data_IF_116498415259
#
_entry.id   IF_116498415259
#
_cell.length_a   1.000
_cell.length_b   1.000
_cell.length_c   1.000
_cell.angle_alpha   90.00
_cell.angle_beta   90.00
_cell.angle_gamma   90.00
#
_symmetry.space_group_name_H-M   'P 1'
#
loop_
_entity.id
_entity.type
_entity.pdbx_description
1 polymer ?
#
# COMPACT_ATOMS: atom_id res chain seq x y z
N UNK A 1 0.66 6.27 14.41
CA UNK A 1 1.04 5.32 14.30
C UNK A 1 2.01 5.25 15.42
N UNK A 2 2.06 4.17 15.92
CA UNK A 2 3.04 4.09 17.28
C UNK A 2 4.35 3.69 16.07
N UNK A 3 5.67 4.33 16.60
CA UNK A 3 7.06 3.77 15.87
C UNK A 3 8.09 4.76 16.98
N UNK A 4 9.11 3.66 16.70
CA UNK A 4 10.43 3.73 17.61
C UNK A 4 10.87 5.14 16.83
N UNK A 5 10.82 5.55 15.76
CA UNK A 5 11.23 6.61 14.80
C UNK A 5 10.06 8.06 15.21
N UNK A 6 10.44 8.85 15.51
CA UNK A 6 9.55 10.32 16.06
C UNK A 6 9.28 11.01 14.74
N UNK A 7 9.96 10.52 13.66
CA UNK A 7 9.91 11.43 12.44
C UNK A 7 10.69 10.45 11.61
N UNK A 8 10.11 10.50 10.07
CA UNK A 8 11.19 9.98 8.83
C UNK A 8 12.40 10.88 9.17
N UNK A 9 13.50 9.91 8.74
CA UNK A 9 15.33 10.22 8.76
C UNK A 9 15.37 9.70 7.19
N UNK A 10 16.42 10.72 6.81
CA UNK A 10 17.68 9.95 5.65
C UNK A 10 17.47 9.11 5.85
N UNK A 11 17.34 8.18 5.17
CA UNK A 11 18.08 6.57 4.93
C UNK A 11 18.17 6.32 3.38
N UNK A 12 19.00 5.44 3.45
CA UNK A 12 19.30 3.92 1.85
C UNK A 12 18.32 3.23 1.82
N UNK A 13 17.91 2.85 2.81
CA UNK A 13 16.62 1.80 2.72
C UNK A 13 15.60 2.02 4.02
N UNK A 14 14.03 1.49 2.92
CA UNK A 14 13.15 1.94 4.32
C UNK A 14 12.96 1.61 5.67
N UNK A 15 13.63 -0.03 5.87
CA UNK A 15 13.92 -0.24 7.16
C UNK A 15 14.68 0.60 8.23
N UNK A 16 15.79 1.62 7.66
CA UNK A 16 16.18 2.83 8.51
C UNK A 16 15.49 3.95 9.07
N UNK A 17 14.18 4.02 8.43
CA UNK A 17 13.68 4.82 8.58
C UNK A 17 12.05 4.98 8.44
N UNK A 18 11.37 3.69 8.99
CA UNK A 18 10.06 3.27 9.08
C UNK A 18 8.89 4.53 9.79
N UNK A 19 8.79 4.78 9.62
CA UNK A 19 8.18 6.39 10.65
C UNK A 19 7.51 7.50 9.39
N UNK A 20 7.38 6.69 8.46
CA UNK A 20 6.42 7.98 7.35
C UNK A 20 4.94 7.15 7.21
N UNK A 21 4.29 8.21 7.11
CA UNK A 21 3.13 7.58 6.68
C UNK A 21 2.30 6.80 5.39
N UNK A 22 3.07 7.19 4.56
CA UNK A 22 3.09 6.48 3.34
C UNK A 22 4.33 6.60 2.01
N UNK A 23 4.69 5.50 1.50
CA UNK A 23 6.21 5.86 1.00
C UNK A 23 5.73 5.02 -0.47
N UNK A 24 6.43 4.93 -1.11
CA UNK A 24 6.19 4.32 -3.02
C UNK A 24 7.43 3.49 -2.69
N UNK A 25 6.72 2.46 -2.71
CA UNK A 25 7.77 1.11 -3.36
C UNK A 25 7.55 0.21 -4.39
N UNK A 26 8.51 0.23 -5.34
CA UNK A 26 8.93 0.47 -6.74
C UNK A 26 10.56 1.09 -6.87
N UNK A 27 10.13 1.50 -7.95
CA UNK A 27 9.63 1.44 -9.62
C UNK A 27 10.13 -0.27 -9.93
N UNK A 28 11.46 -0.37 -10.47
CA UNK A 28 11.61 -1.15 -10.69
C UNK A 28 11.59 -2.17 -10.04
N UNK A 29 11.73 -2.26 -8.98
CA UNK A 29 11.80 -3.94 -7.68
C UNK A 29 10.64 -3.29 -6.71
N UNK A 30 10.09 -4.78 -6.09
CA UNK A 30 9.25 -4.39 -5.01
C UNK A 30 9.00 -5.41 -4.54
N UNK A 31 8.62 -5.34 -2.80
CA UNK A 31 8.39 -6.79 -2.16
C UNK A 31 9.99 -7.06 -1.04
N UNK A 32 9.84 -8.33 -0.53
CA UNK A 32 10.61 -8.74 0.15
C UNK A 32 11.35 -10.14 -1.00
N UNK A 33 12.94 -9.40 -0.92
CA UNK A 33 13.88 -9.84 -1.39
C UNK A 33 13.66 -11.70 -1.31
N UNK A 34 13.68 -12.58 -2.13
CA UNK A 34 14.52 -13.33 -2.36
C UNK A 34 16.03 -13.90 -2.32
N UNK A 35 16.44 -15.33 -1.93
CA UNK A 35 17.62 -15.47 -2.33
C UNK A 35 18.20 -15.28 -3.87
N UNK A 36 16.74 -15.03 -4.67
CA UNK A 36 17.15 -15.07 -5.99
C UNK A 36 17.72 -13.18 -6.34
N UNK A 37 16.70 -12.64 -5.51
CA UNK A 37 17.13 -11.36 -5.93
C UNK A 37 18.34 -10.07 -4.90
N UNK A 38 18.47 -9.43 -5.60
CA UNK A 38 19.41 -8.55 -5.17
C UNK A 38 19.24 -6.74 -5.14
N UNK A 39 18.30 -6.65 -4.83
CA UNK A 39 17.02 -5.37 -4.45
C UNK A 39 17.21 -5.22 -3.22
N UNK A 40 16.84 -4.15 -2.44
CA UNK A 40 16.61 -3.66 -1.60
C UNK A 40 15.02 -4.18 -1.07
N UNK A 41 14.84 -3.85 0.07
CA UNK A 41 13.54 -4.74 0.49
C UNK A 41 12.69 -3.22 -0.03
N UNK A 42 11.42 -3.30 -0.74
CA UNK A 42 10.68 -2.69 -0.79
C UNK A 42 10.96 -1.50 -2.33
N UNK A 43 12.17 -2.35 -2.92
CA UNK A 43 12.43 -1.57 -4.11
C UNK A 43 13.80 0.05 -3.62
N UNK A 44 14.03 0.27 -5.25
CA UNK A 44 14.59 1.61 -4.61
C UNK A 44 14.28 2.70 -4.39
N UNK A 45 13.07 3.54 -5.20
CA UNK A 45 12.54 4.40 -4.53
C UNK A 45 11.89 4.58 -3.17
N UNK A 46 11.67 3.90 -2.09
CA UNK A 46 10.80 4.13 -1.30
C UNK A 46 12.07 5.13 -0.07
N UNK A 47 13.25 5.28 -0.53
CA UNK A 47 14.18 6.12 0.22
C UNK A 47 14.94 7.10 -1.20
N UNK A 48 14.46 7.17 -2.15
CA UNK A 48 15.64 7.47 -3.34
C UNK A 48 15.23 8.91 -2.93
N UNK A 49 16.57 9.77 -2.93
CA UNK A 49 16.64 11.35 -3.08
C UNK A 49 15.95 11.95 -4.25
N UNK A 50 15.09 12.92 -3.92
CA UNK A 50 14.02 13.86 -5.57
C UNK A 50 14.94 14.64 -6.03
N UNK A 51 15.33 14.74 -7.12
CA UNK A 51 16.25 15.86 -8.00
C UNK A 51 16.00 17.66 -7.68
N UNK A 52 14.87 17.14 -7.90
CA UNK A 52 13.62 18.82 -7.88
C UNK A 52 12.52 18.81 -6.53
N UNK A 53 11.84 19.36 -6.00
CA UNK A 53 10.51 19.36 -5.24
C UNK A 53 10.21 21.02 -5.67
N UNK A 54 8.86 21.12 -5.52
CA UNK A 54 8.10 22.49 -5.34
C UNK A 54 6.43 22.14 -4.92
N UNK A 55 5.54 23.08 -4.75
CA UNK A 55 4.43 23.34 -4.60
C UNK A 55 3.92 23.97 -6.13
N UNK A 56 2.95 23.37 -6.28
CA UNK A 56 1.92 23.29 -7.13
C UNK A 56 0.50 23.51 -6.78
N UNK A 57 -0.01 24.74 -7.18
CA UNK A 57 -1.58 25.27 -6.89
C UNK A 57 -2.62 25.35 -8.21
N UNK A 58 -3.87 25.21 -8.21
CA UNK A 58 -4.51 25.09 -9.35
C UNK A 58 -5.71 24.86 -8.83
N UNK A 59 -6.62 24.23 -10.16
CA UNK A 59 -7.63 24.09 -10.09
C UNK A 59 -7.89 23.32 -11.43
N UNK A 60 -8.96 22.02 -11.35
CA UNK A 60 -9.52 21.16 -12.29
C UNK A 60 -10.70 21.08 -11.95
N UNK A 61 -11.32 19.98 -12.47
CA UNK A 61 -12.41 19.31 -12.66
C UNK A 61 -13.23 18.81 -11.18
N UNK A 62 -12.47 18.99 -10.02
CA UNK A 62 -12.38 18.72 -8.68
C UNK A 62 -12.63 19.75 -7.78
N UNK A 63 -12.19 20.99 -8.62
CA UNK A 63 -12.00 22.60 -7.95
C UNK A 63 -10.49 22.57 -7.51
N UNK A 64 -10.51 23.70 -6.64
CA UNK A 64 -9.02 24.14 -6.39
C UNK A 64 -8.14 23.33 -5.69
N UNK A 65 -7.04 23.11 -5.93
CA UNK A 65 -5.74 21.72 -5.24
C UNK A 65 -4.91 22.95 -5.00
N UNK A 66 -3.74 21.64 -4.18
CA UNK A 66 -2.19 22.43 -3.85
C UNK A 66 -2.10 20.96 -3.56
N UNK A 67 -0.32 21.25 -4.34
CA UNK A 67 0.10 19.54 -4.28
C UNK A 67 1.65 19.99 -3.82
N UNK A 68 2.23 19.45 -2.85
CA UNK A 68 3.73 18.92 -2.71
C UNK A 68 3.99 17.85 -4.09
N UNK A 69 5.16 18.05 -4.67
CA UNK A 69 5.87 17.96 -5.92
C UNK A 69 7.23 17.18 -5.94
N UNK A 70 7.78 16.51 -6.40
CA UNK A 70 8.76 15.94 -6.56
C UNK A 70 9.12 15.48 -8.06
N UNK A 71 10.39 15.18 -8.40
CA UNK A 71 10.93 14.86 -9.72
C UNK A 71 12.29 14.43 -9.35
N UNK A 72 12.18 12.74 -9.73
CA UNK A 72 13.80 11.95 -9.70
C UNK A 72 13.99 11.75 -11.38
N UNK A 73 14.90 11.94 -11.72
CA UNK A 73 15.62 11.65 -13.18
C UNK A 73 16.51 10.07 -12.78
N UNK A 74 15.76 9.21 -13.15
CA UNK A 74 16.88 8.02 -12.63
C UNK A 74 17.53 7.36 -13.66
N UNK A 75 18.69 7.52 -14.12
CA UNK A 75 19.70 6.83 -14.67
C UNK A 75 20.61 6.04 -14.52
N UNK A 76 20.83 4.69 -15.09
CA UNK A 76 21.78 3.86 -14.53
C UNK A 76 22.58 3.61 -16.38
N UNK A 77 23.51 3.61 -16.27
CA UNK A 77 24.32 3.58 -17.79
C UNK A 77 24.54 2.48 -18.55
N UNK A 78 24.13 1.28 -17.73
CA UNK A 78 23.72 0.00 -18.52
C UNK A 78 22.73 -0.74 -17.91
N UNK A 79 21.30 -0.08 -17.68
CA UNK A 79 19.88 -0.13 -17.12
C UNK A 79 19.14 0.36 -16.95
N UNK A 80 18.14 0.97 -16.32
CA UNK A 80 17.31 1.46 -16.64
C UNK A 80 16.85 3.04 -16.69
N UNK A 81 16.44 4.07 -17.31
CA UNK A 81 16.17 5.26 -17.39
C UNK A 81 14.89 5.34 -17.05
N UNK A 82 14.30 6.31 -16.10
CA UNK A 82 13.13 6.89 -15.78
C UNK A 82 12.87 7.92 -15.24
N UNK A 83 11.91 8.74 -15.19
CA UNK A 83 11.76 9.61 -14.49
C UNK A 83 10.18 9.42 -13.86
N UNK A 84 10.48 9.40 -12.43
CA UNK A 84 9.96 9.24 -11.28
C UNK A 84 9.01 10.59 -10.91
N UNK A 85 7.52 10.98 -11.56
CA UNK A 85 7.01 12.45 -9.98
C UNK A 85 6.22 12.10 -9.82
N UNK A 86 6.40 11.60 -8.21
CA UNK A 86 5.50 11.87 -7.31
C UNK A 86 4.89 13.04 -6.77
N UNK A 87 3.80 12.66 -6.33
CA UNK A 87 3.25 14.36 -5.82
C UNK A 87 2.02 13.67 -4.97
N UNK A 88 1.81 14.50 -4.02
CA UNK A 88 0.82 14.29 -3.27
C UNK A 88 -0.40 16.07 -2.80
N UNK A 89 -1.84 15.63 -3.48
CA UNK A 89 -2.76 16.67 -4.08
C UNK A 89 -3.61 16.72 -2.37
N UNK A 90 -3.98 18.13 -2.20
CA UNK A 90 -4.68 18.48 -0.99
C UNK A 90 -5.86 19.05 -1.71
N UNK A 91 -7.10 19.00 -1.61
CA UNK A 91 -8.40 19.91 -1.85
C UNK A 91 -9.11 20.69 -0.49
N UNK A 92 -9.63 21.86 -1.24
CA UNK A 92 -10.23 22.20 -0.10
C UNK A 92 -11.42 21.45 0.50
N UNK A 93 -12.12 21.86 2.08
CA UNK A 93 -12.87 21.09 2.01
C UNK A 93 -12.73 18.89 2.38
N UNK A 94 -11.92 18.91 1.88
CA UNK A 94 -11.34 17.41 1.73
C UNK A 94 -10.78 16.63 3.24
N UNK A 95 -11.60 16.06 3.71
CA UNK A 95 -10.69 15.53 4.78
C UNK A 95 -10.01 14.18 4.29
N UNK A 96 -9.38 13.95 3.03
CA UNK A 96 -8.53 12.95 1.83
C UNK A 96 -8.06 13.97 1.36
N UNK A 97 -6.63 13.27 1.15
CA UNK A 97 -5.53 13.70 0.03
C UNK A 97 -5.34 12.35 -1.08
N UNK A 98 -4.38 12.77 -2.07
CA UNK A 98 -4.21 11.68 -3.43
C UNK A 98 -2.60 11.73 -3.43
N UNK A 99 -2.43 10.34 -3.10
CA UNK A 99 -0.92 10.15 -3.22
C UNK A 99 -0.77 9.93 -4.84
N UNK A 100 0.17 10.45 -5.62
CA UNK A 100 0.52 9.91 -7.42
C UNK A 100 1.62 9.71 -6.80
N UNK A 101 2.01 8.33 -8.13
CA UNK A 101 3.32 7.99 -8.80
C UNK A 101 3.12 8.37 -10.13
N UNK A 102 3.57 9.28 -10.72
CA UNK A 102 4.14 8.88 -12.41
C UNK A 102 5.33 8.39 -12.49
N UNK A 103 5.31 7.68 -13.43
CA UNK A 103 6.62 6.73 -13.95
C UNK A 103 6.62 6.96 -16.20
N UNK A 104 7.77 7.99 -16.15
CA UNK A 104 7.67 7.71 -17.60
C UNK A 104 9.15 6.86 -17.65
N UNK A 105 9.25 5.89 -18.92
CA UNK A 105 10.77 5.13 -19.46
C UNK A 105 11.03 6.21 -19.92
N UNK A 106 12.47 6.58 -19.81
CA UNK A 106 12.86 7.70 -21.09
C UNK A 106 13.88 6.47 -21.83
N UNK A 107 14.10 5.71 -21.84
CA UNK A 107 14.62 4.46 -22.73
C UNK A 107 14.00 4.30 -23.89
N UNK A 108 14.80 3.86 -24.82
CA UNK A 108 13.83 3.30 -25.90
C UNK A 108 13.61 1.30 -25.66
N UNK A 109 14.24 0.77 -24.65
CA UNK A 109 13.77 -0.39 -24.16
C UNK A 109 12.50 -0.39 -22.92
N UNK A 110 12.16 -1.29 -23.52
CA UNK A 110 11.10 -1.79 -22.09
C UNK A 110 11.88 -1.93 -20.77
N UNK A 111 11.02 -0.74 -19.62
CA UNK A 111 11.30 -1.82 -18.31
C UNK A 111 10.37 -1.99 -17.70
N UNK A 112 10.96 -3.07 -16.55
CA UNK A 112 10.23 -3.43 -15.98
C UNK A 112 9.75 -3.10 -14.45
N UNK A 113 8.54 -3.03 -14.40
CA UNK A 113 7.71 -1.89 -13.22
C UNK A 113 6.78 -3.33 -12.33
N UNK A 114 7.36 -2.67 -11.32
CA UNK A 114 6.78 -3.14 -9.87
C UNK A 114 6.00 -2.09 -8.99
N UNK A 115 4.78 -1.56 -8.77
CA UNK A 115 4.71 -0.61 -7.67
C UNK A 115 3.64 -0.74 -6.75
N UNK A 116 3.56 -0.32 -5.16
CA UNK A 116 3.12 -0.48 -4.29
C UNK A 116 3.24 0.92 -3.51
N UNK A 117 1.63 1.55 -3.20
CA UNK A 117 1.39 2.61 -2.02
C UNK A 117 0.91 2.40 -1.20
N UNK A 118 2.62 2.58 -0.42
CA UNK A 118 2.75 1.70 1.13
C UNK A 118 1.85 2.50 2.39
N UNK A 119 0.93 2.68 2.56
CA UNK A 119 0.63 3.29 3.70
C UNK A 119 -0.05 2.93 4.83
N UNK A 120 0.69 3.06 6.07
CA UNK A 120 1.18 2.79 7.21
C UNK A 120 0.04 3.51 8.38
N UNK A 121 -1.36 3.25 8.69
CA UNK A 121 -2.24 4.34 9.54
C UNK A 121 -1.84 3.35 10.98
N UNK A 122 -2.46 4.58 11.67
CA UNK A 122 -1.75 3.78 12.85
C UNK A 122 -2.90 2.42 13.23
N UNK A 123 -2.38 1.79 13.97
CA UNK A 123 -2.96 0.11 14.43
C UNK A 123 -3.91 0.66 15.63
N UNK A 124 -5.48 0.07 14.76
CA UNK A 124 -6.66 0.72 15.87
C UNK A 124 -7.10 -0.76 16.57
N UNK A 125 -7.07 -0.98 18.06
CA UNK A 125 -7.34 -2.04 18.59
C UNK A 125 -8.78 -1.73 18.88
N UNK A 126 -9.48 -2.71 18.85
CA UNK A 126 -10.90 -2.98 18.52
C UNK A 126 -11.24 -2.43 17.19
N UNK A 127 -10.32 -2.00 16.40
CA UNK A 127 -10.88 -1.50 15.00
C UNK A 127 -11.55 -2.64 14.19
N UNK A 128 -12.27 -2.06 13.17
CA UNK A 128 -12.95 -2.86 11.95
C UNK A 128 -12.78 -2.60 10.72
N UNK A 129 -12.02 -3.68 10.11
CA UNK A 129 -11.86 -3.60 8.76
C UNK A 129 -13.63 -3.92 7.83
N UNK A 130 -13.53 -2.92 6.90
CA UNK A 130 -14.53 -2.85 6.07
C UNK A 130 -13.80 -2.91 4.96
N UNK A 131 -14.44 -3.45 4.13
CA UNK A 131 -14.02 -3.71 2.71
C UNK A 131 -14.97 -4.82 1.38
N UNK A 132 -14.24 -4.43 0.72
CA UNK A 132 -15.80 -4.53 -0.52
C UNK A 132 -15.88 -6.62 -1.40
N UNK A 133 -15.11 -7.09 -0.36
CA UNK A 133 -15.27 -8.42 -0.54
C UNK A 133 -15.54 -9.45 0.73
N UNK A 134 -15.58 -10.83 0.99
CA UNK A 134 -16.11 -11.22 1.91
C UNK A 134 -15.05 -11.71 2.56
N UNK A 135 -14.85 -11.88 3.83
CA UNK A 135 -12.99 -12.61 5.04
C UNK A 135 -13.78 -13.78 5.02
N UNK A 136 -13.59 -14.79 3.74
CA UNK A 136 -13.65 -16.09 3.66
C UNK A 136 -12.00 -16.00 2.55
N UNK A 137 -11.74 -17.57 2.40
CA UNK A 137 -10.73 -17.99 2.07
C UNK A 137 -10.67 -17.74 0.89
N UNK A 138 -11.14 -17.30 -0.19
CA UNK A 138 -11.36 -16.71 -1.87
C UNK A 138 -10.42 -15.80 -1.56
N UNK A 139 -11.22 -14.63 -0.57
CA UNK A 139 -11.37 -13.57 -1.16
C UNK A 139 -9.95 -13.21 -0.31
N UNK A 140 -9.64 -13.42 1.05
CA UNK A 140 -9.01 -12.91 2.01
C UNK A 140 -8.15 -14.48 2.46
N UNK A 141 -6.75 -14.05 1.79
CA UNK A 141 -5.63 -15.19 1.76
C UNK A 141 -4.49 -14.83 2.71
N UNK A 142 -3.99 -15.76 3.65
CA UNK A 142 -3.20 -15.35 4.31
C UNK A 142 -1.96 -15.81 3.99
N UNK A 143 -0.87 -15.22 4.03
CA UNK A 143 1.19 -15.33 3.83
C UNK A 143 1.25 -15.68 4.45
N UNK A 144 1.45 -17.52 4.59
CA UNK A 144 1.83 -18.16 5.00
C UNK A 144 3.49 -18.44 5.17
N UNK A 145 3.94 -17.92 3.69
CA UNK A 145 5.37 -17.55 3.20
C UNK A 145 5.96 -16.95 4.35
N UNK A 146 6.91 -17.59 5.19
CA UNK A 146 7.36 -16.75 7.04
C UNK A 146 8.71 -15.99 6.28
N UNK A 147 9.02 -14.71 5.72
CA UNK A 147 10.16 -13.99 5.65
C UNK A 147 11.51 -14.29 6.73
N UNK A 148 12.40 -14.11 5.87
CA UNK A 148 13.84 -14.35 6.42
C UNK A 148 13.83 -13.65 7.55
N UNK A 149 13.48 -12.40 7.75
CA UNK A 149 13.85 -11.59 9.04
C UNK A 149 12.67 -11.59 10.09
N UNK A 150 12.01 -12.56 9.64
CA UNK A 150 10.88 -13.38 11.29
C UNK A 150 11.44 -14.25 11.47
N UNK A 151 11.52 -14.40 12.67
CA UNK A 151 11.46 -15.44 13.52
C UNK A 151 10.59 -16.20 14.51
N UNK A 152 9.70 -17.07 13.77
CA UNK A 152 8.37 -17.78 14.24
C UNK A 152 8.63 -18.61 15.49
N UNK A 153 7.78 -18.21 16.14
CA UNK A 153 7.57 -19.61 17.42
C UNK A 153 5.89 -20.08 17.17
N UNK A 154 5.96 -21.25 17.86
CA UNK A 154 4.85 -22.12 17.74
C UNK A 154 3.23 -21.34 17.76
N UNK A 155 3.04 -20.42 18.68
CA UNK A 155 1.67 -19.48 18.86
C UNK A 155 1.97 -19.19 17.45
N UNK A 156 3.03 -18.47 16.65
CA UNK A 156 2.94 -17.85 15.58
C UNK A 156 2.36 -18.80 14.18
N UNK A 157 2.98 -19.71 14.07
CA UNK A 157 2.72 -20.53 13.18
C UNK A 157 1.17 -21.24 13.45
N UNK A 158 1.00 -21.81 14.32
CA UNK A 158 -0.71 -21.75 14.67
C UNK A 158 -1.34 -21.15 14.23
N UNK A 159 -1.13 -19.91 14.57
CA UNK A 159 -2.04 -18.61 14.39
C UNK A 159 -1.97 -18.01 12.75
N UNK A 160 -0.59 -17.97 11.89
CA UNK A 160 -1.28 -18.41 10.49
C UNK A 160 -1.96 -19.54 10.18
N UNK A 161 -2.13 -20.66 10.59
CA UNK A 161 -2.69 -21.65 9.85
C UNK A 161 -3.96 -21.65 10.74
N UNK A 162 -4.50 -20.91 11.46
CA UNK A 162 -5.56 -20.66 11.85
C UNK A 162 -6.44 -19.77 10.97
N UNK A 163 -5.32 -18.70 10.84
CA UNK A 163 -6.01 -17.07 10.10
C UNK A 163 -6.27 -17.90 8.28
N UNK A 164 -5.61 -18.67 8.11
CA UNK A 164 -5.66 -19.19 6.52
C UNK A 164 -7.11 -19.82 6.33
N UNK A 165 -7.70 -20.98 7.32
CA UNK A 165 -8.68 -21.41 7.62
C UNK A 165 -10.01 -20.28 7.95
N UNK A 166 -9.59 -19.24 8.35
CA UNK A 166 -10.79 -18.35 9.37
C UNK A 166 -10.78 -17.13 9.56
N UNK A 167 -10.32 -16.17 8.18
CA UNK A 167 -9.76 -15.18 7.86
C UNK A 167 -10.80 -14.04 8.64
N UNK A 168 -12.18 -14.56 8.78
CA UNK A 168 -13.13 -13.83 9.23
C UNK A 168 -12.74 -12.60 10.82
N UNK A 169 -11.93 -13.96 11.37
CA UNK A 169 -11.07 -13.34 12.63
C UNK A 169 -10.33 -12.02 11.79
N UNK A 170 -10.08 -11.79 11.10
CA UNK A 170 -9.76 -10.35 10.59
C UNK A 170 -9.88 -9.10 10.11
N UNK A 171 -11.66 -9.45 10.59
CA UNK A 171 -12.17 -8.52 10.59
C UNK A 171 -12.54 -7.00 11.70
N UNK A 172 -12.03 -7.63 12.42
CA UNK A 172 -11.74 -6.79 13.94
C UNK A 172 -10.95 -7.19 14.50
N UNK A 173 -10.12 -6.25 14.82
CA UNK A 173 -8.69 -6.54 15.37
C UNK A 173 -8.71 -6.47 17.22
N UNK A 174 -9.38 -7.67 17.80
CA UNK A 174 -9.52 -7.83 19.13
C UNK A 174 -8.39 -8.68 19.97
N UNK A 175 -7.12 -9.31 19.17
CA UNK A 175 -5.84 -9.78 19.60
C UNK A 175 -5.11 -9.17 18.79
N UNK A 176 -4.54 -8.01 19.46
CA UNK A 176 -2.97 -7.02 19.54
C UNK A 176 -2.12 -8.02 19.90
N UNK A 177 -2.11 -8.21 20.91
CA UNK A 177 -0.50 -9.62 21.20
C UNK A 177 -0.66 -10.45 20.49
N UNK A 178 -1.10 -10.74 19.59
CA UNK A 178 -0.56 -11.98 18.60
C UNK A 178 -0.64 -11.25 17.42
N UNK A 179 -0.54 -9.71 16.70
CA UNK A 179 0.42 -9.86 15.93
C UNK A 179 1.39 -8.94 15.83
N UNK A 180 2.42 -9.54 16.88
CA UNK A 180 4.25 -9.94 17.01
C UNK A 180 4.54 -11.63 16.61
N UNK A 181 4.93 -11.53 15.72
CA UNK A 181 5.75 -10.48 14.60
C UNK A 181 4.11 -10.69 13.06
N UNK A 182 4.56 -9.90 12.19
CA UNK A 182 3.61 -9.21 11.75
C UNK A 182 2.81 -10.32 10.57
N UNK A 183 1.41 -9.84 10.31
CA UNK A 183 0.60 -10.77 9.78
C UNK A 183 0.23 -9.86 8.40
N UNK A 184 0.05 -11.02 7.16
CA UNK A 184 -0.13 -10.33 5.72
C UNK A 184 -1.06 -11.45 5.13
N UNK A 185 -2.07 -10.55 4.52
CA UNK A 185 -3.19 -10.84 3.63
C UNK A 185 -3.35 -10.54 2.23
N UNK A 186 -3.34 -11.36 1.25
CA UNK A 186 -3.87 -10.54 0.04
C UNK A 186 -5.19 -10.59 -0.32
N UNK A 187 -5.89 -9.27 -0.54
CA UNK A 187 -7.23 -9.49 -1.08
C UNK A 187 -7.78 -9.39 -2.47
N UNK A 188 -8.51 -10.49 -2.47
CA UNK A 188 -8.57 -11.07 -4.27
C UNK A 188 -10.02 -10.78 -4.31
N UNK A 189 -10.20 -10.53 -5.19
CA UNK A 189 -11.85 -10.19 -6.04
C UNK A 189 -12.43 -9.08 -6.00
N UNK A 190 -11.45 -8.22 -6.25
CA UNK A 190 -11.55 -6.43 -6.46
C UNK A 190 -12.36 -6.28 -7.88
N UNK A 191 -13.38 -5.58 -7.44
CA UNK A 191 -14.38 -4.55 -8.32
C UNK A 191 -14.32 -3.65 -7.85
N UNK A 192 -14.15 -2.78 -8.59
CA UNK A 192 -14.76 -1.18 -8.49
C UNK A 192 -15.96 -0.64 -8.09
N UNK A 193 -16.21 -0.03 -7.43
CA UNK A 193 -17.96 0.75 -7.56
C UNK A 193 -18.47 1.01 -8.65
N UNK A 194 -19.56 1.96 -8.78
CA UNK A 194 -20.36 2.65 -10.24
C UNK A 194 -19.15 3.70 -10.18
N UNK A 195 -18.17 4.10 -9.65
CA UNK A 195 -17.13 5.05 -9.61
C UNK A 195 -15.76 4.59 -10.44
N UNK A 196 -15.45 3.14 -10.48
CA UNK A 196 -14.77 2.42 -10.98
C UNK A 196 -13.83 2.03 -9.94
N UNK A 197 -13.95 2.73 -8.35
CA UNK A 197 -12.81 2.76 -7.31
C UNK A 197 -13.62 2.03 -6.32
N UNK A 198 -12.29 0.95 -5.90
CA UNK A 198 -12.50 0.07 -4.43
C UNK A 198 -12.29 1.02 -3.33
N UNK A 199 -12.72 0.35 -2.53
CA UNK A 199 -12.74 1.27 -1.34
C UNK A 199 -12.60 0.66 -0.11
N UNK A 200 -11.80 1.11 0.90
CA UNK A 200 -11.53 0.36 2.23
C UNK A 200 -11.68 1.68 3.36
N UNK A 201 -12.43 1.05 4.32
CA UNK A 201 -11.93 1.46 5.57
C UNK A 201 -11.60 1.16 6.68
N UNK A 202 -10.90 1.21 7.80
CA UNK A 202 -10.76 0.88 9.20
C UNK A 202 -11.67 1.76 9.94
N UNK A 203 -12.35 1.07 10.59
CA UNK A 203 -13.40 2.04 11.34
C UNK A 203 -13.15 1.63 12.96
N UNK A 204 -12.79 2.77 13.44
CA UNK A 204 -12.15 3.05 14.71
C UNK A 204 -13.46 2.54 15.68
N UNK A 205 -13.44 2.16 17.26
CA UNK A 205 -14.83 2.20 18.01
C UNK A 205 -15.16 3.78 18.10
N UNK A 206 -14.76 4.49 17.94
CA UNK A 206 -15.75 5.96 18.10
C UNK A 206 -16.58 6.23 17.03
N UNK A 207 -16.21 4.84 15.69
CA UNK A 207 -17.53 5.31 14.83
C UNK A 207 -17.02 6.51 13.53
N UNK A 208 -15.64 6.79 13.53
CA UNK A 208 -14.75 7.66 12.59
C UNK A 208 -13.86 6.06 12.00
N UNK A 209 -13.18 6.83 10.77
CA UNK A 209 -12.23 5.46 10.32
C UNK A 209 -11.33 6.13 9.50
N UNK A 210 -10.09 5.88 9.10
CA UNK A 210 -9.41 5.94 7.98
C UNK A 210 -9.77 5.00 6.48
N UNK A 211 -9.47 5.85 5.30
CA UNK A 211 -10.25 5.39 4.24
C UNK A 211 -8.55 5.47 2.91
N UNK A 212 -9.30 4.27 2.32
CA UNK A 212 -8.20 4.05 1.32
C UNK A 212 -9.04 4.10 -0.21
N UNK A 213 -8.93 4.66 -1.06
CA UNK A 213 -9.72 4.60 -2.60
C UNK A 213 -8.50 4.41 -3.51
N UNK A 214 -9.23 3.46 -4.55
CA UNK A 214 -8.27 3.34 -5.76
C UNK A 214 -8.82 2.75 -6.88
N UNK A 215 -8.44 2.66 -8.41
CA UNK A 215 -9.16 2.39 -9.01
C UNK A 215 -7.92 0.48 -9.39
N UNK A 216 -8.58 -0.22 -9.07
CA UNK A 216 -8.02 -1.84 -9.06
C UNK A 216 -7.74 -2.06 -10.92
N UNK A 217 -7.98 -1.16 -11.77
CA UNK A 217 -7.16 -2.23 -13.18
C UNK A 217 -6.03 -1.35 -13.19
N UNK A 218 -5.88 -0.10 -12.26
CA UNK A 218 -4.33 0.56 -12.17
C UNK A 218 -3.57 -0.65 -11.32
N UNK A 219 -4.15 -0.48 -10.25
CA UNK A 219 -3.25 -1.34 -9.03
C UNK A 219 -3.99 -2.33 -8.15
N UNK A 220 -4.28 -4.17 -9.37
CA UNK A 220 -5.05 -4.88 -8.95
C UNK A 220 -5.02 -6.30 -7.67
N UNK A 221 -3.67 -5.40 -7.15
CA UNK A 221 -3.60 -6.12 -5.53
C UNK A 221 -3.57 -5.07 -4.70
N UNK A 222 -4.29 -5.71 -3.61
CA UNK A 222 -4.48 -5.20 -2.16
C UNK A 222 -3.52 -6.46 -1.21
N UNK A 223 -2.63 -5.44 -0.66
CA UNK A 223 -1.63 -6.31 0.54
C UNK A 223 -2.74 -5.22 2.11
N UNK A 224 -2.93 -6.53 3.13
CA UNK A 224 -2.89 -5.63 4.44
C UNK A 224 -1.95 -6.60 5.07
N UNK A 225 -1.12 -5.41 5.68
CA UNK A 225 -0.13 -5.69 6.37
C UNK A 225 -0.88 -5.17 8.37
N UNK A 226 -0.44 -6.00 9.00
CA UNK A 226 -0.83 -5.82 9.92
C UNK A 226 0.21 -6.22 11.52
N UNK A 227 0.84 -5.00 12.26
CA UNK A 227 2.23 -4.99 13.07
C UNK A 227 1.57 -4.50 14.57
N UNK A 228 1.45 -4.99 15.51
CA UNK A 228 1.00 -4.92 16.96
C UNK A 228 2.47 -5.18 18.19
N UNK A 229 3.12 -4.38 18.18
CA UNK A 229 4.64 -5.17 19.32
C UNK A 229 4.51 -3.99 20.05
N UNK A 230 5.57 -3.94 20.69
CA UNK A 230 6.28 -2.96 22.08
C UNK A 230 6.95 -1.84 21.20
N UNK A 231 7.49 -2.03 20.13
CA UNK A 231 8.24 -1.26 19.36
C UNK A 231 7.39 -0.19 17.81
N UNK A 232 6.21 -1.13 18.26
CA UNK A 232 5.93 -0.41 16.55
C UNK A 232 4.08 -1.07 16.41
N UNK A 233 3.30 -0.27 16.37
CA UNK A 233 1.99 -0.22 16.28
C UNK A 233 1.35 0.35 14.94
N UNK A 234 1.19 -0.52 13.80
CA UNK A 234 0.55 -0.15 12.41
C UNK A 234 -0.24 -1.19 11.73
N UNK A 235 -1.11 -0.30 11.06
CA UNK A 235 -1.91 -1.38 10.44
C UNK A 235 -2.20 -0.72 8.81
N UNK A 236 -1.09 -1.56 7.74
CA UNK A 236 -1.54 -0.91 6.46
C UNK A 236 -2.87 -1.68 5.52
N UNK A 237 -4.04 -1.21 6.01
CA UNK A 237 -5.28 -2.12 6.27
C UNK A 237 -5.85 -2.12 4.28
N UNK A 238 -4.87 -2.10 3.69
CA UNK A 238 -5.23 -1.76 2.42
C UNK A 238 -3.91 -0.90 1.52
N UNK A 239 -3.25 -2.10 1.01
CA UNK A 239 -2.31 -1.28 0.30
C UNK A 239 -2.11 -1.55 -1.34
N UNK A 240 -2.70 -0.62 -2.35
CA UNK A 240 -3.00 -0.99 -3.56
C UNK A 240 -1.22 -1.59 -4.33
N UNK A 241 -0.97 -2.04 -4.91
CA UNK A 241 -0.44 -2.94 -5.89
C UNK A 241 -0.14 -3.29 -7.11
N UNK A 242 0.74 -2.85 -7.95
CA UNK A 242 0.78 -3.93 -9.39
C UNK A 242 1.28 -5.76 -9.30
N UNK A 243 1.42 -5.69 -8.34
CA UNK A 243 1.71 -6.67 -7.41
C UNK A 243 2.21 -7.26 -6.12
N UNK A 244 2.48 -8.63 -5.80
CA UNK A 244 2.12 -8.68 -4.40
C UNK A 244 3.54 -8.31 -3.21
N UNK A 245 3.89 -8.93 -2.52
CA UNK A 245 4.92 -8.38 -1.46
C UNK A 245 6.05 -9.30 -1.83
N UNK A 246 6.15 -9.94 -2.58
CA UNK A 246 7.02 -11.69 -2.81
C UNK A 246 8.49 -11.67 -2.80
N UNK A 247 8.98 -10.18 -3.74
CA UNK A 247 10.08 -9.83 -4.48
C UNK A 247 10.10 -10.48 -5.65
N UNK A 248 10.97 -9.81 -6.31
CA UNK A 248 11.02 -9.49 -8.13
C UNK A 248 10.90 -11.18 -8.97
N UNK A 249 11.66 -12.25 -8.05
CA UNK A 249 11.91 -13.33 -8.59
C UNK A 249 10.57 -14.25 -8.72
N UNK A 250 9.75 -13.76 -7.71
CA UNK A 250 8.07 -14.24 -7.19
C UNK A 250 7.70 -13.87 -8.14
N UNK A 251 7.44 -12.88 -7.79
CA UNK A 251 6.14 -11.84 -8.89
C UNK A 251 6.38 -12.13 -10.44
N UNK A 252 7.74 -12.24 -10.67
CA UNK A 252 7.81 -12.38 -11.95
C UNK A 252 7.12 -14.10 -12.00
N UNK A 253 7.73 -14.71 -11.46
CA UNK A 253 7.16 -16.48 -12.11
C UNK A 253 5.36 -16.32 -11.83
N UNK A 254 4.60 -15.51 -11.05
CA UNK A 254 3.20 -15.22 -11.04
C UNK A 254 2.76 -14.29 -12.51
N UNK A 255 3.59 -13.79 -12.97
CA UNK A 255 3.45 -12.63 -13.94
C UNK A 255 2.80 -11.57 -13.45
N UNK A 256 3.08 -10.87 -12.11
CA UNK A 256 2.53 -9.64 -12.14
C UNK A 256 3.79 -8.69 -12.04
N UNK A 257 4.95 -8.98 -12.43
CA UNK A 257 5.79 -7.86 -13.49
C UNK A 257 5.30 -7.06 -14.56
N UNK A 258 5.00 -5.91 -14.33
CA UNK A 258 4.77 -5.28 -15.56
C UNK A 258 5.71 -5.16 -16.64
N UNK A 259 5.24 -4.81 -17.92
CA UNK A 259 6.34 -4.03 -18.86
C UNK A 259 6.10 -2.51 -19.18
N UNK A 260 6.88 -1.62 -18.83
CA UNK A 260 6.68 -0.10 -19.48
C UNK A 260 7.61 -0.37 -20.85
N UNK A 261 6.98 0.06 -21.67
CA UNK A 261 7.20 0.29 -23.05
C UNK A 261 8.31 1.58 -23.17
N UNK A 262 9.35 1.75 -24.40
CA UNK A 262 9.96 2.64 -24.06
C UNK A 262 9.18 4.01 -24.49
N UNK A 263 9.69 5.49 -23.90
CA UNK A 263 8.93 6.70 -23.94
C UNK A 263 7.63 6.51 -23.28
N UNK A 264 7.05 5.10 -23.03
CA UNK A 264 5.76 5.30 -22.37
C UNK A 264 5.66 6.04 -21.09
N UNK A 265 4.06 6.27 -20.74
CA UNK A 265 3.83 6.82 -19.07
C UNK A 265 2.64 5.92 -18.81
N UNK A 266 2.97 5.62 -17.01
CA UNK A 266 1.81 5.23 -16.09
C UNK A 266 1.80 6.30 -15.32
N UNK A 267 0.64 6.09 -14.43
CA UNK A 267 0.39 6.86 -13.10
C UNK A 267 -0.49 5.67 -12.21
N UNK A 268 0.04 6.30 -11.24
CA UNK A 268 -0.86 5.13 -10.10
C UNK A 268 -1.50 5.73 -8.71
N UNK A 269 -2.21 6.36 -8.54
CA UNK A 269 -3.28 7.47 -7.90
C UNK A 269 -4.23 6.41 -6.59
N UNK A 270 -3.82 6.48 -5.34
CA UNK A 270 -4.39 6.26 -3.95
C UNK A 270 -4.79 8.03 -3.00
N UNK A 271 -6.68 7.77 -3.14
CA UNK A 271 -6.54 8.23 -2.30
C UNK A 271 -6.45 7.72 -0.60
N UNK A 272 -5.84 8.54 0.06
CA UNK A 272 -6.53 7.98 1.83
C UNK A 272 -6.76 9.62 2.27
N UNK A 273 -7.30 8.65 3.51
CA UNK A 273 -8.32 9.62 4.66
C UNK A 273 -8.53 9.36 6.02
N UNK A 274 -9.32 10.23 6.07
CA UNK A 274 -10.53 9.97 7.27
C UNK A 274 -11.71 10.49 7.34
N UNK A 275 -12.77 9.66 7.78
CA UNK A 275 -13.90 9.99 7.93
C UNK A 275 -14.40 10.15 9.24
N UNK A 276 -15.59 11.37 9.54
CA UNK A 276 -15.92 11.28 11.08
C UNK A 276 -17.11 10.34 10.84
N UNK A 277 -17.74 9.95 12.36
CA UNK A 277 -18.67 8.71 11.99
C UNK A 277 -19.97 9.34 11.47
N UNK A 278 -20.78 10.30 10.69
CA UNK A 278 -21.59 9.95 9.60
C UNK A 278 -21.32 9.65 7.92
N UNK A 279 -20.18 10.14 7.74
CA UNK A 279 -19.25 10.05 6.98
C UNK A 279 -18.67 8.22 6.77
N UNK A 280 -18.70 7.90 7.72
CA UNK A 280 -18.39 6.47 8.24
C UNK A 280 -19.41 5.75 7.65
N UNK A 281 -20.18 5.91 8.37
CA UNK A 281 -21.77 5.11 8.02
C UNK A 281 -22.47 4.97 6.67
N UNK A 282 -22.27 6.38 5.58
CA UNK A 282 -22.03 6.34 4.09
C UNK A 282 -21.53 5.63 4.07
N UNK A 283 -19.78 6.00 4.44
CA UNK A 283 -19.07 5.29 3.37
C UNK A 283 -18.92 3.68 3.79
N UNK A 284 -19.14 2.80 4.64
CA UNK A 284 -19.19 1.70 5.01
C UNK A 284 -21.07 0.68 4.03
N UNK A 285 -21.32 1.60 3.78
CA UNK A 285 -22.90 1.19 2.98
C UNK A 285 -22.52 1.12 1.46
N UNK A 286 -21.57 1.78 1.32
CA UNK A 286 -21.14 2.06 -0.07
C UNK A 286 -19.98 1.27 -0.35
N UNK A 287 -18.87 0.32 0.56
CA UNK A 287 -18.33 -0.45 0.65
C UNK A 287 -18.57 -1.83 0.57
N UNK A 288 -20.02 -2.04 1.23
CA UNK A 288 -20.61 -3.21 1.97
C UNK A 288 -21.89 -3.92 0.69
N UNK A 289 -21.73 -3.15 -0.43
CA UNK A 289 -22.87 -3.02 -1.48
C UNK A 289 -22.17 -4.25 -2.33
N UNK A 290 -22.91 -5.97 -1.64
CA UNK A 290 -22.82 -6.64 -2.29
C UNK A 290 -24.02 -6.51 -4.15
N UNK A 291 -23.14 -6.60 -5.26
CA UNK A 291 -23.66 -6.61 -6.12
C UNK A 291 -24.58 -7.88 -6.40
N UNK A 292 -25.85 -8.19 -6.25
CA UNK A 292 -26.88 -9.39 -6.28
C UNK A 292 -26.63 -10.11 -7.44
#
# INVERSE_FOLDING_TARGET
>A
MQSMFDQPRQATGIVETYGCLAYHAGLLRNGVPTAEDTHPLHGEMSCMPMDKAGLACGEDSLGAYIAITGLRDYAMGFGAHYRATPHVILREDATAFTVVMEAENLSAASMDLMYLCHANFAFVEGGRIVQPVPFDTAHVVTRTAIPAHVRPNDDYRTLLADLAEHPARMERFTEPARYDPEQVFYIKGLRGGPDGLVRFMLQRPQGDGFTVAYDPRSMPHAIRWVLANSDQRTCAFAMPGTCEPEGYAAERRKGHVRSLPGGARVAFSTELGYVDTEAAVKLARLIEVREV
#
